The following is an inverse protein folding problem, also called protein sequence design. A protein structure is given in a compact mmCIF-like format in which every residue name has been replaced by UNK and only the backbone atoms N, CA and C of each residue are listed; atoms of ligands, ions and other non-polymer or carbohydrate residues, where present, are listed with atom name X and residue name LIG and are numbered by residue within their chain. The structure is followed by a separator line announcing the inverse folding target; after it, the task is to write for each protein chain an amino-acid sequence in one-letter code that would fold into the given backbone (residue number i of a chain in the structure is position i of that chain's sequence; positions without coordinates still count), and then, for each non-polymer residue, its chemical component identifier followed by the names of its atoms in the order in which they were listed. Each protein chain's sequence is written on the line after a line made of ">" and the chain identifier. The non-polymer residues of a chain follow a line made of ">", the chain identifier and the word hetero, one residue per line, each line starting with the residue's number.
data_IF_099861054209
#
_entry.id   IF_099861054209
#
_cell.length_a   1.000
_cell.length_b   1.000
_cell.length_c   1.000
_cell.angle_alpha   90.00
_cell.angle_beta   90.00
_cell.angle_gamma   90.00
#
_symmetry.space_group_name_H-M   'P 1'
#
loop_
_entity.id
_entity.type
_entity.pdbx_description
1 polymer ?
#
# COMPACT_ATOMS: atom_id res chain seq x y z
N UNK A 1 21.54 1.89 28.01
CA UNK A 1 21.44 1.72 26.86
C UNK A 1 21.02 2.87 25.44
N UNK A 2 22.07 3.27 25.11
CA UNK A 2 21.60 4.15 23.61
C UNK A 2 20.72 3.21 22.88
N UNK A 3 19.67 3.61 22.43
CA UNK A 3 19.23 3.02 20.96
C UNK A 3 19.34 3.77 19.83
N UNK A 4 19.57 2.96 18.85
CA UNK A 4 19.96 3.26 17.52
C UNK A 4 18.65 3.85 16.95
N UNK A 5 17.66 3.06 16.91
CA UNK A 5 16.47 4.25 16.47
C UNK A 5 15.37 4.27 17.02
N UNK A 6 15.00 5.29 17.26
CA UNK A 6 13.56 5.35 17.87
C UNK A 6 12.04 4.64 17.90
N UNK A 7 12.21 4.11 16.65
CA UNK A 7 10.77 3.24 16.41
C UNK A 7 11.51 2.36 15.08
N UNK A 8 10.77 1.03 15.69
CA UNK A 8 11.49 -0.17 14.63
C UNK A 8 9.71 -0.39 14.12
N UNK A 9 9.83 -0.42 12.63
CA UNK A 9 8.90 -1.00 11.89
C UNK A 9 8.95 -2.15 11.47
N UNK A 10 8.13 -3.67 12.05
CA UNK A 10 8.72 -4.66 11.39
C UNK A 10 7.34 -5.42 10.19
N UNK A 11 8.06 -5.56 9.06
CA UNK A 11 7.07 -5.30 7.80
C UNK A 11 7.71 -3.84 6.92
N UNK A 12 7.85 -4.54 6.05
CA UNK A 12 8.04 -3.65 5.11
C UNK A 12 6.92 -3.60 3.87
N UNK A 13 5.49 -4.14 3.76
CA UNK A 13 4.91 -4.39 3.08
C UNK A 13 3.85 -2.68 2.93
N UNK A 14 2.95 -2.37 2.28
CA UNK A 14 1.78 -1.18 2.10
C UNK A 14 1.64 -0.49 3.96
N UNK A 15 0.94 -1.87 4.72
CA UNK A 15 0.72 -1.20 5.96
C UNK A 15 1.82 -0.35 6.65
N UNK A 16 3.14 -1.58 6.74
CA UNK A 16 4.41 -0.69 7.50
C UNK A 16 4.89 0.09 6.97
N UNK A 17 4.67 0.19 5.34
CA UNK A 17 5.38 1.75 4.47
C UNK A 17 4.35 2.95 5.29
N UNK A 18 3.33 2.81 5.10
CA UNK A 18 2.18 4.00 5.75
C UNK A 18 2.19 4.61 6.99
N UNK A 19 2.71 3.73 7.71
CA UNK A 19 3.15 3.41 9.27
C UNK A 19 4.56 4.14 9.35
N UNK A 20 5.75 3.86 8.91
CA UNK A 20 6.58 4.58 8.86
C UNK A 20 6.74 5.74 8.82
N UNK A 21 5.72 6.42 7.41
CA UNK A 21 5.70 7.59 6.86
C UNK A 21 4.91 8.28 7.67
N UNK A 22 3.83 7.55 8.29
CA UNK A 22 2.85 8.83 9.01
C UNK A 22 3.57 9.05 10.46
N UNK A 23 4.53 8.31 10.88
CA UNK A 23 5.33 8.41 12.25
C UNK A 23 6.36 9.71 11.66
N UNK A 24 7.26 9.16 10.71
CA UNK A 24 7.97 10.49 10.35
C UNK A 24 7.31 11.59 10.29
N UNK A 25 5.99 11.99 9.48
CA UNK A 25 5.36 13.13 9.35
C UNK A 25 4.89 14.08 10.66
N UNK A 26 4.26 12.68 11.60
CA UNK A 26 3.13 13.79 12.44
C UNK A 26 4.60 13.70 13.81
N UNK A 27 6.07 13.21 13.90
CA UNK A 27 6.78 13.31 14.49
C UNK A 27 7.94 14.76 13.68
N UNK A 28 7.61 15.49 12.78
CA UNK A 28 8.30 16.71 11.79
C UNK A 28 9.51 16.11 11.42
N UNK A 29 9.94 14.42 11.65
CA UNK A 29 11.11 14.08 11.14
C UNK A 29 12.21 13.83 12.56
N UNK A 30 11.55 13.83 13.49
CA UNK A 30 12.45 14.18 14.45
C UNK A 30 12.80 12.66 15.16
N UNK A 31 12.04 11.51 15.02
CA UNK A 31 12.21 10.53 15.03
C UNK A 31 13.21 9.70 13.72
N UNK A 32 14.03 8.33 14.60
CA UNK A 32 14.79 8.05 13.45
C UNK A 32 14.00 6.67 13.60
N UNK A 33 13.76 5.81 12.66
CA UNK A 33 12.80 5.22 12.32
C UNK A 33 13.76 3.75 11.06
N UNK A 34 14.03 2.74 11.79
CA UNK A 34 14.09 1.66 10.86
C UNK A 34 13.11 0.62 10.70
N UNK A 35 12.76 0.60 9.18
CA UNK A 35 12.10 -0.53 8.68
C UNK A 35 12.77 -2.00 8.35
N UNK A 36 11.98 -3.06 8.77
CA UNK A 36 12.77 -3.99 8.29
C UNK A 36 11.55 -5.05 7.78
N UNK A 37 12.04 -5.76 6.99
CA UNK A 37 11.10 -6.75 6.07
C UNK A 37 12.02 -8.05 5.70
N UNK A 38 11.27 -8.92 5.84
CA UNK A 38 12.34 -10.96 5.56
C UNK A 38 12.30 -10.92 4.48
N UNK A 39 11.73 -9.99 3.14
CA UNK A 39 12.39 -10.07 2.20
C UNK A 39 13.62 -9.25 1.90
N UNK A 40 14.51 -9.68 0.99
CA UNK A 40 15.81 -9.24 0.70
C UNK A 40 15.77 -8.20 0.04
N UNK A 41 14.21 -8.08 -1.32
CA UNK A 41 14.38 -7.33 -1.76
C UNK A 41 13.02 -6.14 -1.72
N UNK A 42 13.01 -4.89 -1.90
CA UNK A 42 12.17 -4.37 -1.95
C UNK A 42 11.33 -4.33 -3.05
N UNK A 43 10.54 -5.40 -3.54
CA UNK A 43 9.60 -5.06 -4.86
C UNK A 43 8.31 -5.43 -3.61
N UNK A 44 7.68 -5.06 -2.94
CA UNK A 44 5.96 -5.30 -2.72
C UNK A 44 5.04 -5.24 -3.85
N UNK A 45 4.48 -6.42 -3.87
CA UNK A 45 3.64 -6.49 -5.27
C UNK A 45 3.85 -7.63 -6.10
N UNK A 46 3.55 -7.67 -7.39
CA UNK A 46 3.17 -9.13 -7.89
C UNK A 46 4.54 -9.78 -8.29
N UNK A 47 5.36 -9.73 -8.14
CA UNK A 47 6.74 -10.47 -8.03
C UNK A 47 7.36 -10.68 -6.70
N UNK A 48 6.97 -10.32 -5.51
CA UNK A 48 7.55 -10.53 -4.46
C UNK A 48 7.47 -11.78 -3.82
N UNK A 49 6.48 -12.27 -4.25
CA UNK A 49 7.30 -13.86 -3.43
C UNK A 49 6.27 -14.68 -4.69
N UNK A 50 7.17 -16.61 -5.09
CA UNK A 50 6.27 -17.41 -5.45
C UNK A 50 5.19 -18.19 -4.83
N UNK A 51 4.17 -17.46 -5.74
CA UNK A 51 2.49 -17.90 -4.88
C UNK A 51 1.66 -17.09 -3.99
N UNK A 52 2.19 -15.60 -4.05
CA UNK A 52 2.07 -14.68 -3.50
C UNK A 52 1.57 -13.39 -4.67
N UNK A 53 0.09 -13.42 -5.31
CA UNK A 53 -0.35 -12.71 -5.93
C UNK A 53 -1.39 -11.47 -5.13
N UNK A 54 -1.19 -10.06 -5.48
CA UNK A 54 -1.55 -9.06 -5.35
C UNK A 54 -2.20 -8.43 -6.64
N UNK A 55 -3.61 -8.00 -6.24
CA UNK A 55 -4.76 -7.43 -7.24
C UNK A 55 -4.16 -5.44 -7.20
N UNK A 56 -3.06 -5.69 -6.33
CA UNK A 56 -2.97 -3.63 -6.71
C UNK A 56 -3.96 -2.98 -6.42
N UNK A 57 -5.38 -3.55 -5.95
CA UNK A 57 -6.57 -2.44 -6.37
C UNK A 57 -6.42 -1.81 -4.55
N UNK A 58 -6.72 -0.34 -4.53
CA UNK A 58 -6.72 0.32 -3.45
C UNK A 58 -8.33 0.92 -3.33
N UNK A 59 -9.00 1.04 -2.47
CA UNK A 59 -9.99 2.11 -3.12
C UNK A 59 -9.70 3.21 -2.81
N UNK A 60 -10.59 4.55 -3.43
CA UNK A 60 -10.32 6.41 -3.52
C UNK A 60 -10.49 6.58 -2.36
N UNK A 61 -11.04 6.25 -1.67
CA UNK A 61 -11.12 6.67 0.11
C UNK A 61 -9.61 6.80 0.67
N UNK A 62 -9.12 5.01 0.92
CA UNK A 62 -7.60 4.90 1.23
C UNK A 62 -6.77 6.30 0.86
N UNK A 63 -6.31 6.12 -0.43
CA UNK A 63 -5.84 6.81 -1.41
C UNK A 63 -5.62 8.37 -0.78
N UNK A 64 -7.01 9.03 -1.09
CA UNK A 64 -7.47 10.24 -0.01
C UNK A 64 -6.67 10.26 1.02
N UNK A 65 -7.46 9.08 1.88
CA UNK A 65 -6.90 9.27 3.19
C UNK A 65 -5.59 9.45 3.17
N UNK A 66 -4.64 8.91 2.65
CA UNK A 66 -3.29 8.76 2.88
C UNK A 66 -2.87 10.24 2.46
N UNK A 67 -3.33 10.59 1.02
CA UNK A 67 -2.70 12.16 0.98
C UNK A 67 -3.49 13.22 1.32
N UNK A 68 -4.45 13.15 2.41
CA UNK A 68 -4.99 14.16 3.18
C UNK A 68 -4.34 14.24 4.28
N UNK A 69 -3.98 13.05 5.10
CA UNK A 69 -3.40 13.10 6.48
C UNK A 69 -2.20 13.07 6.37
N UNK A 70 -1.54 11.57 5.92
CA UNK A 70 0.35 12.04 5.57
C UNK A 70 1.05 12.74 4.42
N UNK A 71 0.38 13.47 3.73
CA UNK A 71 0.24 14.31 2.65
C UNK A 71 1.86 13.69 1.72
N UNK A 72 1.13 12.43 1.34
CA UNK A 72 1.69 11.93 0.26
C UNK A 72 0.68 11.77 -0.88
N UNK A 73 1.31 12.34 -2.12
CA UNK A 73 0.52 12.60 -3.06
C UNK A 73 0.41 11.26 -3.68
N UNK A 74 -0.71 10.39 -4.38
CA UNK A 74 0.08 9.28 -5.31
C UNK A 74 -0.85 10.19 -6.21
N UNK A 75 0.18 9.86 -7.89
CA UNK A 75 -0.49 10.37 -8.64
C UNK A 75 0.55 9.14 -9.86
N UNK A 76 0.52 9.22 -11.13
CA UNK A 76 1.15 8.58 -12.18
C UNK A 76 2.34 9.13 -11.70
N UNK A 77 3.33 7.87 -11.53
CA UNK A 77 3.41 6.34 -12.09
C UNK A 77 2.77 5.50 -11.19
N UNK A 78 2.32 5.88 -9.52
CA UNK A 78 2.35 5.04 -8.82
C UNK A 78 0.30 4.53 -9.28
N UNK A 79 -0.34 5.62 -9.84
CA UNK A 79 -1.54 5.23 -9.64
C UNK A 79 -1.51 4.90 -11.79
N UNK A 80 -1.86 3.62 -12.10
CA UNK A 80 -1.94 2.61 -13.40
C UNK A 80 -3.52 3.43 -14.07
N UNK A 81 -4.37 3.10 -13.35
CA UNK A 81 -5.48 3.67 -14.06
C UNK A 81 -7.04 3.57 -12.61
N UNK A 82 -7.81 4.04 -13.15
CA UNK A 82 -8.95 4.18 -12.78
C UNK A 82 -10.13 2.99 -12.50
N UNK A 83 -10.52 2.77 -11.56
CA UNK A 83 -11.35 1.29 -10.84
C UNK A 83 -12.40 2.11 -10.50
N UNK A 84 -14.13 1.88 -11.32
CA UNK A 84 -15.18 2.05 -11.10
C UNK A 84 -15.92 0.85 -10.07
N UNK A 85 -15.44 -0.13 -10.37
CA UNK A 85 -16.22 -1.32 -9.49
C UNK A 85 -15.68 -2.61 -9.80
N UNK A 86 -16.09 -3.80 -8.88
CA UNK A 86 -15.31 -4.81 -8.81
C UNK A 86 -16.57 -5.60 -9.69
N UNK A 87 -16.13 -6.76 -10.08
CA UNK A 87 -17.34 -7.67 -10.51
C UNK A 87 -16.73 -9.11 -10.13
N UNK A 88 -17.48 -9.50 -8.80
CA UNK A 88 -17.36 -10.72 -8.48
C UNK A 88 -18.46 -12.38 -9.05
N UNK A 89 -17.38 -13.11 -9.58
CA UNK A 89 -18.39 -14.33 -9.99
C UNK A 89 -18.33 -15.27 -9.02
N UNK A 90 -19.41 -16.57 -9.36
CA UNK A 90 -19.57 -17.52 -8.75
C UNK A 90 -18.42 -18.33 -9.70
N UNK A 91 -18.23 -19.77 -8.54
CA UNK A 91 -17.13 -20.20 -9.04
C UNK A 91 -17.82 -20.97 -10.48
N UNK A 92 -18.74 -21.41 -10.47
CA UNK A 92 -19.08 -21.62 -11.90
C UNK A 92 -19.42 -20.53 -12.92
N UNK A 93 -19.36 -19.26 -12.64
CA UNK A 93 -19.69 -18.37 -13.29
C UNK A 93 -21.01 -17.95 -13.67
N UNK A 94 -21.91 -18.75 -13.36
CA UNK A 94 -23.71 -18.46 -13.94
C UNK A 94 -23.72 -17.42 -13.00
N UNK A 95 -23.46 -17.04 -11.60
CA UNK A 95 -23.92 -15.38 -11.09
C UNK A 95 -22.72 -14.72 -11.12
N UNK A 96 -22.73 -13.52 -11.63
CA UNK A 96 -22.50 -12.22 -11.01
C UNK A 96 -22.92 -10.93 -10.56
N UNK A 97 -22.28 -11.15 -9.57
CA UNK A 97 -23.10 -9.45 -8.59
C UNK A 97 -21.95 -8.24 -8.82
N UNK A 98 -22.19 -6.72 -9.24
CA UNK A 98 -21.49 -6.04 -9.53
C UNK A 98 -21.21 -5.36 -8.16
N UNK A 99 -20.37 -4.90 -7.89
CA UNK A 99 -19.86 -4.08 -6.75
C UNK A 99 -19.42 -2.21 -7.58
N UNK A 100 -20.39 -1.24 -7.51
CA UNK A 100 -20.05 0.03 -7.72
C UNK A 100 -18.96 0.51 -6.51
N UNK A 101 -17.86 1.13 -7.20
CA UNK A 101 -16.98 1.99 -5.69
C UNK A 101 -15.95 2.55 -7.02
N UNK A 102 -15.24 4.12 -6.50
CA UNK A 102 -14.33 4.28 -6.87
C UNK A 102 -13.21 3.87 -6.23
N UNK A 103 -11.84 3.50 -6.97
CA UNK A 103 -10.67 3.22 -6.61
C UNK A 103 -9.75 3.02 -7.65
N UNK A 104 -7.97 2.64 -7.23
CA UNK A 104 -7.14 2.63 -8.44
C UNK A 104 -6.67 1.42 -8.58
N UNK A 105 -6.30 1.19 -9.61
CA UNK A 105 -5.06 0.23 -9.72
C UNK A 105 -3.57 0.36 -9.10
N UNK A 106 -2.79 0.36 -8.13
CA UNK A 106 -1.48 0.44 -7.93
C UNK A 106 -0.44 -0.06 -8.85
N UNK A 107 0.51 0.87 -9.16
CA UNK A 107 1.97 0.26 -9.44
C UNK A 107 2.84 0.23 -7.96
N UNK A 108 2.73 -1.06 -7.49
CA UNK A 108 3.58 -1.06 -5.55
C UNK A 108 5.14 -0.90 -6.34
N UNK A 109 5.62 -1.21 -7.74
CA UNK A 109 6.80 -1.10 -8.24
C UNK A 109 7.22 0.55 -8.11
N UNK A 110 6.41 1.14 -7.85
CA UNK A 110 6.91 2.74 -8.37
C UNK A 110 6.62 3.54 -6.86
N UNK A 111 5.21 2.52 -5.92
CA UNK A 111 5.69 3.39 -4.49
C UNK A 111 6.64 2.82 -3.72
#
# INVERSE_FOLDING_TARGET
>A
MDADYDVIVAGGGLTGTVAAQSISYYSNQNLSILSIDRNSEMFPGRKSNPGWTCGDACSKEAVDFMTERIKVPWTAPEIEHDVKGVMAFSPDKETAIPFDGDGYMLNRQKL
#
